data_IF_014929378847
#
_entry.id   IF_014929378847
#
_cell.length_a   1.000
_cell.length_b   1.000
_cell.length_c   1.000
_cell.angle_alpha   90.00
_cell.angle_beta   90.00
_cell.angle_gamma   90.00
#
_symmetry.space_group_name_H-M   'P 1'
#
loop_
_entity.id
_entity.type
_entity.pdbx_description
1 polymer ?
#
# COMPACT_ATOMS: atom_id res chain seq x y z
N UNK A 1 -18.91 32.48 -1.22
CA UNK A 1 -17.84 31.37 -1.39
C UNK A 1 -17.96 31.92 0.27
N UNK A 2 -17.88 30.79 1.69
CA UNK A 2 -18.25 31.17 2.61
C UNK A 2 -17.33 31.64 3.77
N UNK A 3 -17.08 32.67 4.69
CA UNK A 3 -16.15 33.09 5.43
C UNK A 3 -15.70 32.31 5.97
N UNK A 4 -15.64 30.86 5.91
CA UNK A 4 -15.65 30.21 7.45
C UNK A 4 -14.27 29.03 7.66
N UNK A 5 -13.72 29.38 8.21
CA UNK A 5 -12.01 28.48 8.17
C UNK A 5 -11.61 27.60 7.33
N UNK A 6 -12.65 26.72 7.10
CA UNK A 6 -12.39 25.91 6.18
C UNK A 6 -12.69 26.13 4.76
N UNK A 7 -13.33 27.33 4.26
CA UNK A 7 -13.39 27.93 2.88
C UNK A 7 -11.80 28.77 2.55
N UNK A 8 -11.26 28.99 3.79
CA UNK A 8 -10.21 30.02 3.39
C UNK A 8 -9.00 28.54 3.43
N UNK A 9 -8.80 27.88 3.60
CA UNK A 9 -7.92 26.52 3.97
C UNK A 9 -8.02 26.32 2.94
N UNK A 10 -8.85 25.85 1.94
CA UNK A 10 -9.22 25.49 0.59
C UNK A 10 -8.81 26.48 -0.48
N UNK A 11 -9.18 27.87 -0.16
CA UNK A 11 -8.75 28.36 -0.81
C UNK A 11 -7.35 28.91 -0.95
N UNK A 12 -6.35 29.10 -0.15
CA UNK A 12 -5.22 29.14 0.37
C UNK A 12 -4.73 27.77 -0.37
N UNK A 13 -4.89 26.23 -0.31
CA UNK A 13 -4.28 25.32 -0.88
C UNK A 13 -4.52 25.64 -2.36
N UNK A 14 -5.55 26.04 -2.50
CA UNK A 14 -5.74 26.53 -4.62
C UNK A 14 -4.52 27.34 -4.79
N UNK A 15 -4.54 28.41 -3.96
CA UNK A 15 -3.64 29.38 -4.31
C UNK A 15 -2.31 29.41 -4.47
N UNK A 16 -1.71 28.36 -3.62
CA UNK A 16 -0.61 27.54 -3.39
C UNK A 16 -0.37 26.60 -4.34
N UNK A 17 -1.25 25.78 -4.91
CA UNK A 17 -1.40 24.61 -6.20
C UNK A 17 -0.60 25.51 -7.04
N UNK A 18 0.67 24.76 -7.47
CA UNK A 18 1.09 25.38 -9.12
C UNK A 18 0.54 25.00 -9.90
N UNK A 19 0.71 26.31 -11.43
CA UNK A 19 -0.41 25.92 -12.64
C UNK A 19 0.32 24.78 -13.39
N UNK A 20 1.15 24.01 -12.91
CA UNK A 20 1.54 23.04 -14.18
C UNK A 20 1.76 21.63 -13.03
N UNK A 21 0.37 21.51 -11.75
CA UNK A 21 0.39 20.23 -10.97
C UNK A 21 -0.66 19.77 -12.13
N UNK A 22 -0.03 17.81 -11.88
CA UNK A 22 -0.96 17.51 -12.57
C UNK A 22 -1.90 16.28 -11.49
N UNK A 23 -3.17 17.09 -11.88
CA UNK A 23 -3.87 17.04 -10.50
C UNK A 23 -4.72 15.55 -10.53
N UNK A 24 -4.84 14.81 -11.96
CA UNK A 24 -5.43 13.35 -11.73
C UNK A 24 -4.18 12.30 -11.18
N UNK A 25 -3.04 12.71 -11.42
CA UNK A 25 -2.03 11.97 -10.66
C UNK A 25 -1.41 11.96 -9.51
N UNK A 26 -1.64 12.99 -8.82
CA UNK A 26 -1.92 13.30 -7.50
C UNK A 26 -3.44 12.75 -6.87
N UNK A 27 -4.76 12.61 -7.67
CA UNK A 27 -5.52 12.37 -7.61
C UNK A 27 -5.66 11.11 -7.56
N UNK A 28 -4.95 9.72 -8.09
CA UNK A 28 -4.67 8.17 -8.84
C UNK A 28 -3.79 8.49 -7.42
N UNK A 29 -2.64 8.98 -7.01
CA UNK A 29 -2.13 8.49 -5.73
C UNK A 29 -2.84 8.51 -4.06
N UNK A 30 -3.59 9.74 -4.03
CA UNK A 30 -4.56 9.65 -2.72
C UNK A 30 -5.91 8.97 -2.94
N UNK A 31 -6.11 8.58 -3.39
CA UNK A 31 -7.45 6.87 -4.61
C UNK A 31 -6.35 5.70 -3.85
N UNK A 32 -5.30 5.44 -4.09
CA UNK A 32 -4.45 4.23 -3.86
C UNK A 32 -4.04 4.68 -2.35
N UNK A 33 -3.58 5.76 -1.88
CA UNK A 33 -3.04 5.74 -0.18
C UNK A 33 -4.40 5.35 0.31
N UNK A 34 -6.02 6.14 0.36
CA UNK A 34 -7.12 5.73 0.98
C UNK A 34 -7.17 4.49 0.81
N UNK A 35 -7.35 3.83 0.23
CA UNK A 35 -7.81 2.27 -0.30
C UNK A 35 -7.26 1.31 0.54
N UNK A 36 -5.75 1.52 0.88
CA UNK A 36 -5.07 0.69 1.85
C UNK A 36 -5.22 0.57 3.35
N UNK A 37 -5.86 2.18 3.91
CA UNK A 37 -6.06 1.59 5.30
C UNK A 37 -7.23 1.05 5.55
N UNK A 38 -8.46 1.34 3.93
CA UNK A 38 -9.69 1.22 4.42
C UNK A 38 -10.17 -0.29 4.03
N UNK A 39 -8.93 -1.27 3.06
CA UNK A 39 -8.72 -1.95 2.49
C UNK A 39 -8.17 -3.04 4.03
N UNK A 40 -7.06 -2.31 4.67
CA UNK A 40 -6.84 -3.22 6.06
C UNK A 40 -7.77 -3.15 6.90
N UNK A 41 -8.72 -2.11 7.26
CA UNK A 41 -9.57 -1.90 8.62
C UNK A 41 -10.96 -2.89 7.91
N UNK A 42 -11.20 -3.26 6.83
CA UNK A 42 -12.54 -3.25 6.21
C UNK A 42 -12.22 -5.17 6.22
N UNK A 43 -11.20 -5.20 5.42
CA UNK A 43 -10.87 -6.78 5.56
C UNK A 43 -10.04 -7.47 6.72
N UNK A 44 -9.68 -6.73 7.38
CA UNK A 44 -8.70 -7.72 8.69
C UNK A 44 -9.80 -7.28 9.44
N UNK A 45 -9.21 -7.89 10.56
CA UNK A 45 -10.18 -8.22 12.08
C UNK A 45 -9.66 -8.96 12.87
N UNK A 46 -10.50 -8.57 14.27
CA UNK A 46 -9.89 -9.56 15.63
C UNK A 46 -10.70 -10.75 15.99
N UNK A 47 -10.40 -11.73 16.27
CA UNK A 47 -11.22 -12.87 17.65
C UNK A 47 -10.62 -12.31 18.80
N UNK A 48 -11.30 -12.08 19.98
CA UNK A 48 -10.74 -13.04 21.11
C UNK A 48 -11.36 -13.76 21.74
N UNK A 49 -10.14 -14.54 22.62
CA UNK A 49 -10.02 -15.81 22.84
C UNK A 49 -10.11 -15.79 23.79
N UNK A 50 -10.39 -17.57 24.87
CA UNK A 50 -10.51 -17.09 26.05
C UNK A 50 -9.76 -16.60 26.86
N UNK A 51 -8.76 -16.18 26.65
CA UNK A 51 -7.67 -16.10 27.60
C UNK A 51 -7.54 -14.46 27.85
N UNK A 52 -8.25 -13.44 26.62
CA UNK A 52 -8.33 -11.66 26.27
C UNK A 52 -7.90 -11.59 25.11
N UNK A 53 -6.92 -12.32 25.13
CA UNK A 53 -6.03 -12.07 23.67
C UNK A 53 -6.71 -11.84 22.02
N UNK A 54 -6.03 -11.07 21.51
CA UNK A 54 -6.46 -10.72 19.93
C UNK A 54 -5.61 -11.68 18.99
N UNK A 55 -6.39 -12.32 18.22
CA UNK A 55 -5.93 -13.00 16.90
C UNK A 55 -5.97 -12.60 16.01
N UNK A 56 -5.33 -12.48 14.56
CA UNK A 56 -5.68 -11.94 13.27
C UNK A 56 -6.79 -12.65 12.94
N UNK A 57 -7.71 -12.30 12.09
CA UNK A 57 -8.81 -12.64 11.63
C UNK A 57 -9.16 -11.69 10.48
N UNK A 58 -10.50 -12.21 9.35
CA UNK A 58 -10.86 -11.86 8.75
C UNK A 58 -12.08 -12.17 8.07
N UNK A 59 -13.01 -11.59 7.27
CA UNK A 59 -14.11 -11.66 6.50
C UNK A 59 -14.25 -12.46 5.54
N UNK A 60 -13.23 -12.41 4.71
CA UNK A 60 -13.12 -13.69 3.42
C UNK A 60 -12.77 -14.56 3.62
N UNK A 61 -12.31 -15.45 5.02
CA UNK A 61 -12.51 -16.33 5.43
C UNK A 61 -13.89 -17.23 5.59
N UNK A 62 -15.20 -16.30 6.38
CA UNK A 62 -16.39 -16.48 5.96
C UNK A 62 -17.20 -16.38 5.30
N UNK A 63 -16.96 -15.26 4.26
CA UNK A 63 -17.80 -14.94 3.44
C UNK A 63 -16.82 -14.64 2.06
N UNK A 64 -16.54 -16.36 1.11
CA UNK A 64 -15.88 -15.96 -0.09
C UNK A 64 -16.31 -14.86 -1.17
N UNK A 65 -17.72 -14.85 -0.74
CA UNK A 65 -18.82 -13.73 -1.82
C UNK A 65 -18.27 -12.10 -1.74
N UNK A 66 -17.36 -12.10 -0.43
CA UNK A 66 -16.55 -10.71 -0.13
C UNK A 66 -15.51 -10.12 -0.94
N UNK A 67 -14.74 -11.57 -1.77
CA UNK A 67 -13.74 -11.36 -2.17
C UNK A 67 -13.79 -9.64 -3.28
N UNK A 68 -14.76 -9.40 -4.29
CA UNK A 68 -14.54 -8.45 -5.27
C UNK A 68 -14.64 -7.40 -4.13
N UNK A 69 -14.24 -6.87 -3.17
CA UNK A 69 -14.53 -5.91 -2.36
C UNK A 69 -12.36 -5.90 -2.31
N UNK A 70 -11.91 -7.30 -2.71
CA UNK A 70 -10.64 -6.93 -2.26
C UNK A 70 -10.02 -6.28 -3.71
N UNK A 71 -10.80 -6.57 -4.88
CA UNK A 71 -10.25 -6.48 -5.98
C UNK A 71 -9.98 -4.78 -6.00
N UNK A 72 -11.45 -4.33 -5.52
CA UNK A 72 -11.40 -2.78 -5.44
C UNK A 72 -10.54 -1.86 -4.32
N UNK A 73 -10.07 -2.51 -3.40
CA UNK A 73 -9.34 -2.31 -2.47
C UNK A 73 -7.97 -2.34 -2.63
N UNK A 74 -7.73 -3.31 -3.28
CA UNK A 74 -6.42 -3.42 -4.13
C UNK A 74 -5.86 -2.81 -5.01
N UNK A 75 -5.58 -1.54 -4.62
CA UNK A 75 -4.83 -0.31 -5.48
C UNK A 75 -3.33 0.09 -5.63
N UNK A 76 -2.83 -1.18 -5.04
CA UNK A 76 -1.06 -0.98 -4.86
C UNK A 76 -0.33 -1.04 -6.45
N UNK A 77 -0.86 -1.63 -7.16
CA UNK A 77 -0.79 -1.55 -8.45
C UNK A 77 -0.77 -0.16 -9.54
N UNK A 78 -1.79 1.09 -8.99
CA UNK A 78 -2.30 2.32 -9.40
C UNK A 78 -1.08 3.05 -8.38
N UNK A 79 -0.29 2.75 -7.29
CA UNK A 79 0.25 3.25 -6.78
C UNK A 79 1.45 3.09 -7.04
N UNK A 80 2.29 1.87 -7.88
CA UNK A 80 3.39 1.59 -8.52
C UNK A 80 2.88 2.18 -9.51
N UNK A 81 2.02 2.38 -10.25
CA UNK A 81 2.07 3.09 -11.72
C UNK A 81 2.09 4.50 -11.06
N UNK A 82 1.59 5.35 -10.60
CA UNK A 82 1.75 6.70 -10.05
C UNK A 82 3.33 7.34 -9.86
N UNK A 83 3.68 6.05 -8.98
CA UNK A 83 4.84 6.21 -8.29
C UNK A 83 6.10 6.12 -9.63
N UNK A 84 5.97 5.51 -10.48
CA UNK A 84 6.64 5.18 -11.87
C UNK A 84 7.07 6.35 -12.83
N UNK A 85 5.57 6.51 -12.89
CA UNK A 85 5.11 7.92 -13.61
C UNK A 85 6.15 9.31 -12.61
N UNK A 86 5.64 9.42 -11.63
CA UNK A 86 5.88 10.60 -10.91
C UNK A 86 8.15 10.21 -10.61
N UNK A 87 8.29 9.07 -10.79
CA UNK A 87 9.48 9.06 -10.51
C UNK A 87 10.17 9.57 -11.35
N UNK A 88 9.73 9.16 -13.09
CA UNK A 88 10.47 9.18 -14.54
C UNK A 88 10.53 10.81 -14.36
N UNK A 89 9.69 11.56 -14.15
CA UNK A 89 9.76 13.28 -14.37
C UNK A 89 10.15 14.04 -13.52
N UNK A 90 10.54 13.20 -12.42
CA UNK A 90 11.48 13.57 -11.65
C UNK A 90 12.78 13.35 -11.45
N UNK A 91 12.82 12.08 -12.16
CA UNK A 91 14.61 11.75 -12.57
C UNK A 91 15.19 12.83 -13.77
N UNK A 92 14.21 13.15 -14.80
CA UNK A 92 14.47 14.02 -15.53
C UNK A 92 14.94 15.44 -15.28
N UNK A 93 13.90 15.98 -14.34
CA UNK A 93 14.05 17.56 -13.83
C UNK A 93 15.32 17.24 -12.69
N UNK A 94 16.00 16.42 -12.47
CA UNK A 94 17.32 15.95 -11.23
C UNK A 94 18.12 17.34 -11.52
N UNK A 95 18.64 17.92 -10.51
CA UNK A 95 19.60 18.58 -10.81
C UNK A 95 21.26 18.06 -9.80
N UNK A 96 22.05 17.52 -10.24
CA UNK A 96 23.13 16.57 -10.19
C UNK A 96 23.20 14.89 -10.08
N UNK A 97 23.95 13.95 -9.52
CA UNK A 97 23.83 12.71 -9.60
C UNK A 97 22.57 12.02 -9.57
N UNK A 98 22.39 10.66 -10.15
CA UNK A 98 21.02 10.09 -9.71
C UNK A 98 21.41 9.47 -8.08
N UNK A 99 22.76 9.30 -7.34
CA UNK A 99 22.64 9.45 -6.08
C UNK A 99 22.59 9.86 -5.35
N UNK A 100 21.97 11.71 -5.15
CA UNK A 100 21.85 12.40 -4.68
C UNK A 100 20.48 12.57 -4.86
N UNK A 101 19.98 12.12 -5.34
CA UNK A 101 18.17 12.27 -5.99
C UNK A 101 17.94 11.07 -5.31
N UNK A 102 18.24 9.55 -5.61
CA UNK A 102 18.07 8.48 -4.63
C UNK A 102 18.09 8.59 -2.79
N UNK A 103 18.79 9.20 -2.37
CA UNK A 103 19.59 9.52 -1.25
C UNK A 103 18.23 9.99 -0.66
N UNK A 104 17.78 11.29 -1.45
CA UNK A 104 16.91 12.06 -1.36
C UNK A 104 15.46 11.53 -1.25
N UNK A 105 14.79 10.25 -1.69
CA UNK A 105 14.13 9.66 -1.64
C UNK A 105 14.40 8.53 -0.86
N UNK A 106 14.87 8.04 -0.60
CA UNK A 106 14.97 6.61 0.73
C UNK A 106 15.08 7.93 1.77
N UNK A 107 15.66 9.04 1.75
CA UNK A 107 15.73 9.38 3.44
C UNK A 107 13.79 9.93 3.59
N UNK A 108 13.10 10.23 2.74
CA UNK A 108 11.99 10.68 2.46
C UNK A 108 10.75 9.45 2.91
N UNK A 109 10.77 8.74 2.37
CA UNK A 109 10.40 7.41 2.96
C UNK A 109 10.75 6.78 4.42
N UNK A 110 11.89 6.78 4.55
CA UNK A 110 12.45 5.84 5.75
C UNK A 110 12.22 6.27 7.25
N UNK A 111 12.45 7.98 7.36
CA UNK A 111 11.97 8.22 8.39
C UNK A 111 10.98 7.86 8.81
N UNK A 112 9.44 8.70 8.49
CA UNK A 112 8.40 7.77 8.91
C UNK A 112 8.61 6.44 9.34
N UNK A 113 9.02 5.51 8.72
CA UNK A 113 9.32 4.18 9.15
C UNK A 113 9.95 4.12 10.43
N UNK A 114 11.25 4.55 10.73
CA UNK A 114 12.23 4.52 12.20
C UNK A 114 11.00 5.20 12.52
N UNK A 115 9.91 6.01 12.75
CA UNK A 115 9.57 7.06 13.63
C UNK A 115 8.64 5.63 14.14
N UNK A 116 8.00 4.69 13.22
CA UNK A 116 6.60 4.12 13.68
C UNK A 116 7.22 2.95 14.52
N UNK A 117 8.47 2.73 14.10
CA UNK A 117 9.63 0.98 14.44
C UNK A 117 9.91 1.68 16.01
N UNK A 118 10.22 3.00 15.91
CA UNK A 118 11.24 3.25 17.34
C UNK A 118 9.73 3.60 18.40
N UNK A 119 9.00 3.78 18.18
CA UNK A 119 7.63 4.33 19.16
C UNK A 119 7.23 2.91 19.29
N UNK A 120 6.95 2.03 18.24
CA UNK A 120 6.54 0.31 18.63
C UNK A 120 7.64 -0.13 18.99
N UNK A 121 8.89 0.07 19.21
CA UNK A 121 9.81 -0.78 20.33
C UNK A 121 9.72 -0.23 21.81
N UNK A 122 9.06 0.90 21.92
CA UNK A 122 9.07 1.59 23.12
C UNK A 122 7.31 1.27 23.90
N UNK A 123 6.60 0.97 22.77
CA UNK A 123 5.59 0.49 23.60
C UNK A 123 4.96 -0.93 23.64
N UNK A 124 5.91 -1.73 23.10
CA UNK A 124 5.55 -3.20 23.53
C UNK A 124 6.23 -3.57 24.73
N UNK A 125 6.96 -3.05 25.08
CA UNK A 125 7.29 -3.30 27.05
C UNK A 125 6.48 -2.59 27.80
N UNK A 126 5.41 -1.24 27.41
CA UNK A 126 4.66 -0.15 28.16
C UNK A 126 3.50 -1.20 28.26
N UNK A 127 2.90 -2.03 27.11
CA UNK A 127 1.76 -2.83 27.43
C UNK A 127 1.91 -4.02 27.68
N UNK A 128 3.34 -4.57 27.68
CA UNK A 128 3.29 -5.68 27.96
C UNK A 128 2.83 -5.82 29.53
N UNK A 129 3.63 -4.17 30.55
CA UNK A 129 3.70 -4.12 31.79
C UNK A 129 2.16 -3.88 32.47
N UNK A 130 1.64 -3.23 31.49
CA UNK A 130 -0.12 -2.67 31.47
C UNK A 130 -0.88 -4.17 31.34
N UNK A 131 -0.35 -4.89 31.25
CA UNK A 131 -0.85 -6.87 31.16
C UNK A 131 -1.49 -7.24 29.76
N UNK A 132 -1.10 -6.50 28.69
CA UNK A 132 -1.70 -6.99 27.72
C UNK A 132 -1.06 -8.40 27.47
N UNK A 133 -1.92 -9.38 26.51
CA UNK A 133 -1.45 -10.39 26.33
C UNK A 133 -0.39 -10.48 25.38
N UNK A 134 0.49 -11.36 25.23
CA UNK A 134 1.67 -11.64 24.90
C UNK A 134 1.39 -11.55 22.76
N UNK A 135 0.04 -12.79 23.03
CA UNK A 135 -0.52 -12.72 21.74
C UNK A 135 -1.07 -11.10 20.78
N UNK A 136 -1.87 -10.96 21.78
CA UNK A 136 -2.21 -9.70 21.06
C UNK A 136 -0.76 -8.80 20.64
N UNK A 137 0.43 -8.71 21.14
CA UNK A 137 1.83 -7.95 21.25
C UNK A 137 2.30 -8.50 20.38
N UNK A 138 1.89 -9.39 19.91
CA UNK A 138 2.57 -10.28 18.74
C UNK A 138 1.44 -9.90 17.42
N UNK A 139 0.26 -10.03 17.56
CA UNK A 139 -0.44 -9.65 16.20
C UNK A 139 -0.44 -8.52 16.29
N UNK A 140 -0.44 -7.38 16.97
CA UNK A 140 -0.42 -6.11 16.82
C UNK A 140 1.14 -5.48 16.37
N UNK A 141 1.95 -6.03 16.78
CA UNK A 141 3.15 -6.05 15.98
C UNK A 141 3.58 -6.25 14.49
N UNK A 142 3.11 -7.43 14.80
CA UNK A 142 3.06 -8.28 12.75
C UNK A 142 2.14 -7.21 12.10
N UNK A 143 1.07 -6.84 12.32
CA UNK A 143 0.41 -6.08 11.87
C UNK A 143 0.60 -4.37 11.29
N UNK A 144 1.15 -4.20 12.39
CA UNK A 144 1.92 -2.57 11.80
C UNK A 144 3.52 -2.71 11.35
N UNK A 145 3.97 -4.17 10.91
CA UNK A 145 5.20 -4.21 10.70
C UNK A 145 5.44 -4.70 9.25
N UNK A 146 4.19 -5.26 8.80
CA UNK A 146 3.79 -5.92 7.47
C UNK A 146 3.29 -5.49 6.52
N UNK A 147 2.65 -3.76 6.58
CA UNK A 147 2.79 -3.15 5.50
C UNK A 147 3.99 -2.20 4.88
N UNK A 148 4.87 -2.77 6.06
CA UNK A 148 6.29 -1.55 5.65
C UNK A 148 7.15 -2.25 4.99
N UNK A 149 6.93 -3.68 4.62
CA UNK A 149 7.36 -4.63 3.17
C UNK A 149 7.32 -3.25 2.13
N UNK A 150 6.23 -2.48 1.95
CA UNK A 150 5.71 -2.04 0.47
C UNK A 150 7.08 -1.37 0.43
N UNK A 151 7.25 -0.21 1.09
CA UNK A 151 8.01 1.17 1.50
C UNK A 151 9.92 0.02 0.98
N UNK A 152 10.35 -1.06 1.69
CA UNK A 152 11.33 -1.65 1.15
C UNK A 152 11.21 -1.48 -0.52
N UNK A 153 10.50 -2.73 -0.81
CA UNK A 153 10.03 -2.45 -2.72
C UNK A 153 10.00 -1.53 -3.34
N UNK A 154 9.45 -0.19 -2.99
CA UNK A 154 9.24 0.74 -3.55
C UNK A 154 10.39 1.51 -3.48
N UNK A 155 11.02 1.49 -2.88
CA UNK A 155 12.68 2.20 -2.16
C UNK A 155 13.79 1.90 -3.75
N UNK A 156 13.54 -0.11 -3.51
CA UNK A 156 14.28 -0.63 -4.68
C UNK A 156 14.00 -0.54 -5.97
N UNK A 157 12.57 -0.66 -6.30
CA UNK A 157 11.95 0.10 -7.69
C UNK A 157 12.53 1.36 -8.36
N UNK A 158 12.43 2.21 -6.80
CA UNK A 158 12.70 3.56 -7.25
C UNK A 158 14.29 3.53 -7.96
N UNK A 159 15.09 2.79 -6.97
CA UNK A 159 16.42 2.87 -7.24
C UNK A 159 16.38 2.32 -8.86
N UNK A 160 15.82 1.42 -9.67
CA UNK A 160 15.79 1.10 -10.76
C UNK A 160 15.10 1.95 -11.52
N UNK A 161 15.06 3.13 -11.53
CA UNK A 161 14.31 4.29 -12.64
C UNK A 161 15.21 4.09 -13.70
N UNK A 162 16.33 4.44 -13.41
CA UNK A 162 17.42 4.70 -15.23
C UNK A 162 17.39 3.25 -15.94
N UNK A 163 17.42 2.28 -15.25
CA UNK A 163 17.05 0.95 -16.32
C UNK A 163 15.69 0.71 -16.55
N UNK A 164 13.97 1.03 -15.77
CA UNK A 164 13.38 1.25 -16.02
C UNK A 164 13.33 2.46 -17.53
N UNK A 165 13.70 3.40 -17.44
CA UNK A 165 13.63 4.56 -18.82
C UNK A 165 14.59 3.56 -19.96
N UNK A 166 15.73 3.13 -19.49
CA UNK A 166 15.90 2.18 -21.00
C UNK A 166 15.13 1.57 -21.59
N UNK A 167 14.48 0.37 -20.73
CA UNK A 167 13.26 -0.40 -21.00
C UNK A 167 12.53 0.46 -21.57
N UNK A 168 11.99 1.56 -21.57
CA UNK A 168 10.62 1.99 -22.16
C UNK A 168 10.98 2.78 -23.29
N UNK A 169 12.48 3.36 -23.25
CA UNK A 169 12.73 3.75 -24.59
C UNK A 169 13.16 2.68 -25.65
N UNK A 170 13.62 1.87 -25.18
CA UNK A 170 14.29 0.35 -26.07
C UNK A 170 12.75 -0.48 -26.57
N UNK A 171 11.52 -0.69 -25.32
CA UNK A 171 10.62 -1.27 -25.86
C UNK A 171 9.32 -1.26 -25.88
N UNK A 172 9.29 0.47 -25.76
CA UNK A 172 7.97 1.07 -25.69
C UNK A 172 6.92 0.90 -24.28
N UNK A 173 5.99 0.72 -25.12
CA UNK A 173 4.86 0.14 -24.35
C UNK A 173 5.25 -1.47 -24.12
N UNK A 174 5.71 -2.30 -24.17
CA UNK A 174 5.79 -3.38 -24.33
C UNK A 174 7.01 -3.52 -22.89
N UNK A 175 7.21 -2.51 -22.38
CA UNK A 175 8.65 -3.04 -21.37
C UNK A 175 8.32 -3.50 -20.28
N UNK A 176 7.18 -3.33 -19.83
CA UNK A 176 6.72 -4.20 -18.95
C UNK A 176 6.37 -5.77 -18.66
N UNK A 177 5.89 -6.60 -20.34
CA UNK A 177 6.05 -8.25 -20.27
C UNK A 177 6.86 -8.41 -20.18
N UNK A 178 8.45 -8.40 -20.34
CA UNK A 178 9.12 -9.64 -19.86
C UNK A 178 8.89 -9.60 -18.14
N UNK A 179 8.22 -8.48 -17.33
CA UNK A 179 8.40 -8.97 -15.78
C UNK A 179 7.01 -9.80 -15.74
N UNK A 180 5.59 -9.63 -16.47
CA UNK A 180 4.91 -10.56 -16.55
C UNK A 180 5.16 -11.74 -17.41
N UNK A 181 6.23 -12.18 -17.87
CA UNK A 181 6.40 -13.33 -18.61
C UNK A 181 7.05 -14.18 -17.11
N UNK A 182 7.95 -13.12 -16.81
CA UNK A 182 8.61 -13.71 -15.19
C UNK A 182 7.88 -13.98 -14.21
N UNK A 183 6.77 -13.54 -13.49
CA UNK A 183 5.58 -14.30 -12.98
C UNK A 183 4.85 -15.08 -13.29
N UNK A 184 4.29 -14.86 -14.64
CA UNK A 184 3.84 -16.24 -15.20
C UNK A 184 4.41 -17.64 -15.23
N UNK A 185 6.04 -17.80 -15.52
CA UNK A 185 6.69 -18.81 -15.31
C UNK A 185 6.86 -19.22 -14.04
N UNK A 186 7.21 -18.52 -13.02
CA UNK A 186 7.37 -18.86 -11.50
C UNK A 186 6.00 -19.47 -11.30
N UNK A 187 4.70 -18.75 -11.57
CA UNK A 187 2.87 -18.73 -11.06
C UNK A 187 2.91 -20.55 -11.79
N UNK A 188 3.59 -20.35 -12.87
CA UNK A 188 3.17 -21.96 -13.34
C UNK A 188 4.27 -23.07 -12.98
N UNK A 189 5.12 -23.06 -12.77
CA UNK A 189 6.36 -24.08 -11.95
C UNK A 189 5.36 -24.05 -11.04
N UNK A 190 5.00 -23.27 -9.76
CA UNK A 190 4.40 -23.03 -8.42
C UNK A 190 3.45 -24.36 -8.57
N UNK A 191 2.33 -23.98 -9.41
CA UNK A 191 1.38 -24.15 -9.50
C UNK A 191 0.78 -25.67 -10.75
N UNK A 192 1.66 -25.68 -11.57
CA UNK A 192 1.44 -26.69 -12.57
C UNK A 192 2.09 -28.22 -12.54
N UNK A 193 2.66 -28.74 -13.57
CA UNK A 193 2.50 -30.36 -13.12
C UNK A 193 3.99 -30.44 -12.41
N UNK A 194 4.64 -29.36 -12.30
CA UNK A 194 5.87 -29.32 -11.51
C UNK A 194 6.17 -29.13 -9.99
N UNK A 195 4.72 -28.45 -9.15
CA UNK A 195 4.61 -27.83 -8.06
C UNK A 195 5.19 -28.36 -7.30
N UNK A 196 4.98 -29.66 -6.97
CA UNK A 196 5.80 -30.66 -5.93
C UNK A 196 7.22 -30.96 -5.92
N UNK A 197 8.10 -30.41 -7.03
CA UNK A 197 9.57 -30.19 -7.04
C UNK A 197 9.69 -29.06 -6.90
N UNK A 198 9.40 -28.13 -7.20
CA UNK A 198 9.88 -26.55 -6.89
C UNK A 198 9.87 -26.18 -5.27
N UNK A 199 10.94 -25.58 -5.05
CA UNK A 199 11.22 -24.86 -3.68
C UNK A 199 10.24 -24.28 -3.50
N UNK A 200 9.96 -24.10 -2.34
CA UNK A 200 9.06 -22.70 -1.25
C UNK A 200 9.77 -21.55 -1.59
N UNK A 201 10.64 -21.03 -1.16
CA UNK A 201 11.52 -20.07 -2.14
C UNK A 201 11.42 -19.77 -3.43
N UNK A 202 10.93 -20.03 -4.50
CA UNK A 202 10.66 -19.71 -5.44
C UNK A 202 9.37 -18.57 -5.76
N UNK A 203 8.39 -18.80 -5.06
CA UNK A 203 7.67 -17.75 -5.02
C UNK A 203 8.21 -15.91 -4.37
N UNK A 204 8.95 -16.28 -3.57
CA UNK A 204 9.97 -14.43 -3.23
C UNK A 204 10.34 -13.47 -4.88
N UNK A 205 10.98 -14.69 -6.03
CA UNK A 205 10.92 -14.21 -7.26
C UNK A 205 10.01 -13.19 -7.88
N UNK A 206 9.11 -13.73 -7.50
CA UNK A 206 8.19 -12.76 -7.91
C UNK A 206 7.64 -11.27 -6.98
N UNK A 207 8.01 -11.10 -6.14
CA UNK A 207 7.93 -9.85 -5.03
C UNK A 207 8.81 -8.84 -6.37
N UNK A 208 9.62 -8.78 -6.87
CA UNK A 208 10.51 -7.27 -7.51
C UNK A 208 9.39 -7.20 -9.03
N UNK A 209 9.78 -8.67 -9.59
CA UNK A 209 8.70 -8.13 -10.68
C UNK A 209 7.38 -8.03 -10.74
N UNK A 210 6.73 -8.64 -10.02
CA UNK A 210 5.54 -8.31 -9.29
C UNK A 210 5.06 -6.80 -9.28
N UNK A 211 5.75 -6.56 -8.32
CA UNK A 211 5.12 -4.65 -8.32
C UNK A 211 6.05 -4.15 -9.16
N UNK A 212 7.38 -4.07 -10.00
CA UNK A 212 7.61 -3.63 -11.00
C UNK A 212 7.53 -3.11 -12.49
N UNK A 213 5.94 -4.37 -13.02
CA UNK A 213 5.50 -4.45 -13.49
C UNK A 213 4.97 -3.09 -13.62
N UNK A 214 3.82 -2.90 -12.87
CA UNK A 214 2.71 -1.63 -12.58
C UNK A 214 3.79 -0.22 -12.39
N UNK A 215 4.74 -0.47 -12.08
CA UNK A 215 5.24 0.63 -12.23
C UNK A 215 6.43 0.99 -13.46
N UNK A 216 6.98 -0.13 -14.13
CA UNK A 216 7.52 -0.24 -15.54
C UNK A 216 6.11 0.53 -16.34
N UNK A 217 4.89 0.37 -16.08
CA UNK A 217 3.78 0.65 -17.11
C UNK A 217 3.38 2.48 -16.77
N UNK A 218 4.01 2.85 -15.50
CA UNK A 218 3.84 4.01 -15.29
C UNK A 218 5.29 4.98 -15.41
N UNK A 219 6.63 4.03 -15.62
CA UNK A 219 7.67 4.69 -16.32
C UNK A 219 6.95 5.14 -17.53
N UNK A 220 6.46 3.91 -18.70
CA UNK A 220 6.61 4.12 -20.02
C UNK A 220 5.40 5.15 -20.00
N UNK A 221 4.66 5.16 -19.35
CA UNK A 221 3.53 6.08 -19.71
C UNK A 221 3.88 7.46 -19.73
N UNK A 222 4.80 7.80 -18.29
CA UNK A 222 5.42 9.03 -18.27
C UNK A 222 6.67 9.15 -19.78
N UNK A 223 7.31 8.38 -20.11
CA UNK A 223 8.14 8.68 -21.16
C UNK A 223 6.99 8.48 -22.75
N UNK A 224 6.07 8.55 -22.30
CA UNK A 224 5.05 8.84 -23.70
C UNK A 224 4.54 7.34 -24.35
N UNK A 225 5.17 6.25 -23.74
CA UNK A 225 5.03 4.83 -24.87
C UNK A 225 3.75 4.17 -24.72
N UNK A 226 2.88 4.55 -24.14
CA UNK A 226 1.41 4.42 -23.62
C UNK A 226 0.42 5.16 -23.77
N UNK A 227 -0.11 5.15 -25.28
CA UNK A 227 -1.26 6.43 -25.98
C UNK A 227 -2.63 5.59 -25.51
N UNK A 228 -3.76 6.21 -25.91
CA UNK A 228 -5.37 5.78 -25.75
C UNK A 228 -4.89 4.10 -25.73
N UNK A 229 -4.84 3.64 -27.32
CA UNK A 229 -4.90 1.92 -27.48
C UNK A 229 -4.26 1.27 -26.35
N UNK A 230 -2.58 1.79 -25.97
CA UNK A 230 -2.18 0.98 -25.42
C UNK A 230 -2.56 0.58 -24.19
N UNK A 231 -3.58 2.01 -23.57
CA UNK A 231 -4.45 1.66 -22.11
C UNK A 231 -5.45 0.85 -22.56
N UNK A 232 -6.46 0.94 -23.43
CA UNK A 232 -7.52 -0.17 -23.92
C UNK A 232 -7.13 -1.40 -24.05
N UNK A 233 -5.93 -2.08 -24.58
CA UNK A 233 -5.06 -3.01 -24.46
C UNK A 233 -5.36 -3.24 -23.07
N UNK A 234 -4.48 -2.70 -22.15
CA UNK A 234 -4.25 -3.41 -20.04
C UNK A 234 -5.29 -2.83 -19.92
N UNK A 235 -6.05 -2.76 -20.02
CA UNK A 235 -7.86 -2.55 -19.86
C UNK A 235 -8.37 -3.95 -19.92
N UNK A 236 -8.97 -4.06 -21.31
CA UNK A 236 -9.17 -5.19 -21.67
C UNK A 236 -8.69 -6.52 -21.79
N UNK A 237 -7.10 -6.50 -21.95
CA UNK A 237 -6.02 -7.39 -21.87
C UNK A 237 -5.99 -8.33 -20.48
N UNK A 238 -6.16 -7.10 -19.11
CA UNK A 238 -5.65 -7.46 -17.93
C UNK A 238 -6.94 -7.48 -17.85
N UNK A 239 -8.34 -7.37 -18.00
CA UNK A 239 -9.55 -7.55 -17.56
C UNK A 239 -9.86 -9.09 -18.42
N UNK A 240 -9.96 -9.79 -19.25
CA UNK A 240 -10.15 -10.46 -19.64
C UNK A 240 -8.74 -11.86 -19.24
N UNK A 241 -7.60 -11.55 -18.97
CA UNK A 241 -6.42 -12.49 -18.81
C UNK A 241 -7.05 -12.88 -16.84
N UNK A 242 -7.57 -11.61 -15.69
CA UNK A 242 -8.47 -11.79 -14.94
C UNK A 242 -9.47 -12.62 -14.71
N UNK A 243 -10.34 -12.70 -15.47
CA UNK A 243 -11.21 -13.11 -16.05
C UNK A 243 -11.17 -14.89 -15.50
N UNK A 244 -10.13 -15.23 -17.18
CA UNK A 244 -9.78 -16.30 -17.18
C UNK A 244 -8.50 -17.15 -16.24
N UNK A 245 -7.92 -16.65 -15.70
CA UNK A 245 -7.18 -16.60 -14.63
C UNK A 245 -7.86 -17.10 -13.01
N UNK A 246 -9.18 -16.87 -12.45
CA UNK A 246 -10.30 -17.00 -11.86
C UNK A 246 -11.32 -18.38 -12.44
N UNK A 247 -11.45 -18.37 -13.68
CA UNK A 247 -12.64 -18.59 -13.90
C UNK A 247 -12.01 -20.63 -14.36
N UNK A 248 -10.85 -20.09 -15.03
CA UNK A 248 -10.24 -21.68 -15.93
C UNK A 248 -8.77 -21.79 -15.12
N UNK A 249 -8.24 -21.29 -14.57
CA UNK A 249 -7.06 -21.51 -13.99
C UNK A 249 -7.42 -21.12 -12.19
N UNK A 250 -8.59 -21.34 -11.82
CA UNK A 250 -8.71 -21.31 -10.45
C UNK A 250 -7.83 -20.58 -9.51
N UNK A 251 -7.63 -19.70 -9.88
CA UNK A 251 -7.04 -18.65 -8.78
C UNK A 251 -7.62 -18.29 -7.55
N UNK A 252 -7.08 -18.26 -6.37
CA UNK A 252 -8.06 -17.27 -5.05
C UNK A 252 -8.28 -16.24 -5.22
N UNK A 253 -10.02 -16.29 -5.10
CA UNK A 253 -10.88 -15.08 -5.39
C UNK A 253 -10.12 -13.79 -4.81
N UNK A 254 -9.48 -13.94 -3.62
CA UNK A 254 -8.95 -12.85 -3.10
C UNK A 254 -8.17 -12.23 -3.50
N UNK A 255 -8.01 -10.78 -3.79
CA UNK A 255 -6.55 -10.27 -3.59
C UNK A 255 -5.42 -9.97 -2.13
N UNK A 256 -5.80 -10.37 -0.70
CA UNK A 256 -5.62 -10.32 0.14
C UNK A 256 -5.03 -11.75 0.74
N UNK A 257 -4.49 -11.72 1.97
CA UNK A 257 -4.21 -12.77 2.23
C UNK A 257 -5.35 -13.19 3.42
N UNK A 258 -5.64 -14.26 3.30
CA UNK A 258 -6.71 -15.09 4.03
C UNK A 258 -6.18 -15.56 5.57
N UNK A 259 -6.01 -15.62 6.30
CA UNK A 259 -5.77 -16.22 7.50
C UNK A 259 -6.49 -18.17 7.67
N UNK A 260 -5.33 -18.92 7.11
CA UNK A 260 -5.54 -20.38 7.12
C UNK A 260 -5.31 -20.94 5.99
N UNK A 261 -5.26 -19.85 4.70
CA UNK A 261 -5.20 -19.98 2.96
C UNK A 261 -3.97 -20.00 2.50
N UNK A 262 -3.28 -21.51 2.11
CA UNK A 262 -2.08 -21.41 2.16
C UNK A 262 -1.55 -20.79 0.54
N UNK A 263 -2.68 -20.41 0.02
CA UNK A 263 -2.29 -19.66 -1.35
C UNK A 263 -2.50 -18.12 -1.19
N UNK A 264 -2.11 -16.91 -2.08
CA UNK A 264 -2.21 -15.52 -1.65
C UNK A 264 -2.01 -14.75 -3.23
N UNK A 265 -2.56 -13.75 -3.11
CA UNK A 265 -2.67 -13.45 -4.20
C UNK A 265 -0.89 -12.51 -4.69
N UNK A 266 -1.43 -11.89 -3.40
CA UNK A 266 -0.81 -10.50 -3.12
C UNK A 266 1.11 -10.93 -2.19
N UNK A 267 0.98 -11.82 -1.76
CA UNK A 267 2.26 -12.06 -0.56
C UNK A 267 2.57 -13.61 -0.68
N UNK A 268 3.84 -13.75 -1.99
CA UNK A 268 4.24 -12.75 -3.06
C UNK A 268 3.19 -12.46 -4.12
N UNK A 269 3.44 -11.43 -5.16
CA UNK A 269 2.07 -11.34 -6.36
C UNK A 269 1.78 -12.27 -7.09
N UNK A 270 0.84 -12.61 -7.23
CA UNK A 270 0.82 -13.43 -8.45
C UNK A 270 0.26 -12.88 -9.73
N UNK A 271 0.53 -13.32 -11.16
CA UNK A 271 -0.05 -13.17 -12.02
C UNK A 271 -1.63 -12.45 -12.08
N UNK A 272 -2.47 -12.93 -11.12
CA UNK A 272 -3.66 -12.51 -10.98
C UNK A 272 -3.80 -10.99 -10.50
N UNK A 273 -2.69 -10.79 -9.73
CA UNK A 273 -2.70 -9.29 -9.28
C UNK A 273 -2.13 -8.26 -10.27
N UNK A 274 -1.01 -9.12 -11.22
CA UNK A 274 -0.44 -8.50 -12.73
C UNK A 274 -1.37 -7.86 -13.37
N UNK A 275 -2.54 -9.18 -13.45
CA UNK A 275 -3.85 -8.70 -14.47
C UNK A 275 -4.64 -7.45 -14.22
N UNK A 276 -5.42 -7.69 -12.99
CA UNK A 276 -5.18 -6.80 -12.54
C UNK A 276 -4.94 -5.02 -12.36
N UNK A 277 -3.75 -5.22 -12.19
CA UNK A 277 -3.01 -3.78 -12.07
C UNK A 277 -2.69 -3.02 -13.59
N UNK A 278 -2.98 -4.61 -14.60
CA UNK A 278 -3.15 -3.68 -15.90
C UNK A 278 -4.21 -3.15 -16.59
N UNK A 279 -5.20 -3.86 -15.87
CA UNK A 279 -6.49 -3.34 -16.08
C UNK A 279 -6.94 -2.17 -15.21
N UNK A 280 -6.42 -1.97 -14.21
CA UNK A 280 -6.72 -0.45 -13.11
C UNK A 280 -5.84 0.52 -13.77
N UNK A 281 -4.73 -0.32 -14.73
CA UNK A 281 -3.67 0.71 -15.57
C UNK A 281 -3.95 1.46 -16.16
N UNK A 282 -4.81 0.62 -17.15
CA UNK A 282 -5.35 0.85 -18.75
C UNK A 282 -6.43 2.14 -17.97
N UNK A 283 -7.12 1.51 -17.19
CA UNK A 283 -8.45 2.48 -16.88
C UNK A 283 -8.36 3.84 -16.19
N UNK A 284 -7.12 3.69 -15.40
CA UNK A 284 -6.41 5.03 -14.78
C UNK A 284 -5.99 6.28 -16.09
N UNK A 285 -5.31 5.69 -17.05
CA UNK A 285 -4.97 6.32 -17.91
C UNK A 285 -5.94 6.75 -18.84
N UNK A 286 -6.98 6.11 -18.96
CA UNK A 286 -8.18 6.21 -20.23
C UNK A 286 -8.81 7.59 -19.22
N UNK A 287 -9.29 7.34 -17.93
CA UNK A 287 -10.02 8.48 -17.10
C UNK A 287 -9.07 9.31 -16.36
N UNK A 288 -7.64 9.77 -17.04
CA UNK A 288 -6.63 10.76 -16.51
C UNK A 288 -7.73 12.28 -16.60
N UNK A 289 -8.07 12.29 -17.74
CA UNK A 289 -8.64 14.20 -18.16
C UNK A 289 -10.18 13.71 -17.71
N UNK A 290 -10.60 12.97 -16.96
CA UNK A 290 -11.78 13.01 -16.57
C UNK A 290 -12.14 13.34 -15.22
N UNK A 291 -10.51 12.65 -14.54
CA UNK A 291 -10.38 12.80 -12.81
C UNK A 291 -9.39 14.35 -12.41
N UNK A 292 -8.75 14.72 -14.07
CA UNK A 292 -8.31 15.98 -13.85
C UNK A 292 -9.02 17.09 -13.97
N UNK A 293 -9.93 17.08 -14.43
CA UNK A 293 -11.49 18.11 -15.13
C UNK A 293 -12.04 18.50 -13.36
N UNK A 294 -12.46 16.91 -12.79
CA UNK A 294 -13.29 16.77 -11.26
C UNK A 294 -12.22 17.62 -10.38
N UNK A 295 -11.03 17.75 -10.13
CA UNK A 295 -10.08 18.35 -9.37
C UNK A 295 -9.76 19.53 -9.48
N UNK A 296 -10.27 20.41 -10.81
CA UNK A 296 -10.43 21.40 -11.05
C UNK A 296 -11.05 22.45 -10.01
N UNK A 297 -12.20 21.62 -9.43
CA UNK A 297 -12.74 22.25 -8.04
C UNK A 297 -11.77 22.01 -7.13
N UNK A 298 -12.27 23.38 -6.39
CA UNK A 298 -11.43 23.06 -5.23
C UNK A 298 -11.59 22.37 -3.98
N UNK A 299 -12.89 22.34 -3.76
CA UNK A 299 -13.15 21.61 -2.22
C UNK A 299 -12.84 20.01 -2.82
N UNK A 300 -12.70 19.43 -4.43
CA UNK A 300 -12.09 18.26 -4.32
C UNK A 300 -11.01 18.21 -4.52
N UNK A 301 -10.43 19.10 -4.94
CA UNK A 301 -8.59 18.92 -4.53
C UNK A 301 -8.49 19.14 -3.42
N UNK A 302 -8.18 20.21 -2.48
CA UNK A 302 -8.03 20.19 -1.08
C UNK A 302 -8.10 18.86 -0.34
N UNK A 303 -9.20 17.98 0.01
CA UNK A 303 -8.11 16.46 0.51
C UNK A 303 -7.42 15.71 -0.62
N UNK A 304 -7.82 15.86 -1.56
CA UNK A 304 -6.22 15.50 -2.54
C UNK A 304 -5.09 15.62 -1.76
N UNK A 305 -4.91 17.18 -1.75
CA UNK A 305 -3.54 17.48 -1.46
C UNK A 305 -3.32 16.97 0.40
N UNK A 306 -4.28 17.31 0.78
CA UNK A 306 -3.86 16.83 2.60
C UNK A 306 -3.38 15.34 2.64
N UNK A 307 -4.23 14.31 1.81
CA UNK A 307 -3.79 13.06 1.43
C UNK A 307 -2.63 12.69 1.18
N UNK A 308 -2.12 13.19 -0.16
CA UNK A 308 -0.88 13.22 -0.50
C UNK A 308 0.44 13.89 0.41
N UNK A 309 0.05 15.25 1.22
CA UNK A 309 0.96 15.75 1.88
C UNK A 309 1.43 14.82 3.34
N UNK A 310 0.18 13.52 3.09
CA UNK A 310 0.04 12.85 4.63
C UNK A 310 0.30 11.40 4.91
N UNK A 311 0.66 11.35 3.27
CA UNK A 311 1.20 9.82 2.83
C UNK A 311 1.82 8.79 3.20
N UNK A 312 2.60 8.92 4.14
CA UNK A 312 3.60 8.20 4.66
C UNK A 312 3.43 7.73 6.42
N UNK A 313 2.52 9.02 6.42
CA UNK A 313 1.59 9.01 7.88
C UNK A 313 0.62 7.82 8.04
N UNK A 314 -0.18 8.27 6.75
CA UNK A 314 -1.14 7.08 6.48
C UNK A 314 -0.58 6.18 6.72
N UNK A 315 -0.01 5.80 5.94
CA UNK A 315 1.12 4.50 5.20
C UNK A 315 1.06 3.90 6.45
N UNK A 316 2.29 4.18 7.48
CA UNK A 316 2.88 4.03 8.63
C UNK A 316 1.67 3.54 10.06
N UNK A 317 0.55 4.58 10.19
CA UNK A 317 0.27 4.36 11.37
C UNK A 317 -1.34 4.13 11.37
N UNK A 318 -2.21 3.73 9.99
CA UNK A 318 -3.15 3.14 10.26
C UNK A 318 -3.59 1.62 10.72
N UNK A 319 -2.94 1.26 10.78
CA UNK A 319 -3.03 -0.11 12.15
C UNK A 319 -2.69 0.36 13.35
N UNK A 320 -1.88 1.10 13.65
CA UNK A 320 -2.13 1.94 14.85
C UNK A 320 -2.81 2.16 15.47
N UNK A 321 -3.71 2.81 14.19
CA UNK A 321 -4.89 3.40 14.87
C UNK A 321 -6.01 2.46 14.80
N UNK A 322 -6.18 1.77 14.21
CA UNK A 322 -7.25 0.37 14.71
C UNK A 322 -7.23 -0.44 15.87
N UNK A 323 -5.69 -0.54 16.24
CA UNK A 323 -5.23 -1.71 17.46
C UNK A 323 -5.51 -0.28 18.27
N UNK A 324 -5.47 0.78 18.41
CA UNK A 324 -5.95 1.61 19.86
C UNK A 324 -7.07 1.56 19.60
N UNK A 325 -8.06 1.33 19.33
CA UNK A 325 -9.37 1.07 19.60
C UNK A 325 -9.63 -0.23 20.22
N UNK A 326 -8.76 -1.04 19.72
CA UNK A 326 -9.26 -2.66 19.52
C UNK A 326 -8.63 -3.29 20.72
N UNK A 327 -7.43 -3.32 21.00
CA UNK A 327 -6.85 -3.31 22.40
C UNK A 327 -7.61 -2.76 23.53
N UNK A 328 -7.56 -1.65 23.86
CA UNK A 328 -8.46 -1.33 24.92
C UNK A 328 -9.82 -1.96 25.33
N UNK A 329 -10.50 -2.29 24.06
CA UNK A 329 -11.54 -2.92 23.83
C UNK A 329 -11.35 -4.70 24.01
N UNK A 330 -10.60 -5.18 23.92
CA UNK A 330 -10.66 -6.55 24.69
C UNK A 330 -10.87 -6.13 25.98
N UNK A 331 -10.67 -5.58 26.72
CA UNK A 331 -10.29 -5.57 28.26
C UNK A 331 -11.72 -5.36 28.65
N UNK A 332 -12.56 -5.46 27.90
CA UNK A 332 -13.87 -4.77 27.94
C UNK A 332 -15.05 -5.99 27.63
N UNK A 333 -13.78 -6.82 27.08
CA UNK A 333 -14.64 -8.39 26.23
C UNK A 333 -15.25 -8.48 24.67
N UNK A 334 -16.39 -8.69 24.48
CA UNK A 334 -16.07 -8.52 23.01
C UNK A 334 -17.17 -7.67 22.49
N UNK A 335 -16.43 -7.08 21.85
CA UNK A 335 -16.96 -5.87 21.42
C UNK A 335 -17.44 -6.19 19.91
N UNK A 336 -18.71 -5.73 19.10
CA UNK A 336 -19.55 -6.04 17.73
C UNK A 336 -18.43 -5.35 16.98
N UNK A 337 -18.11 -5.99 16.06
CA UNK A 337 -17.35 -5.55 15.09
C UNK A 337 -15.88 -5.01 14.83
N UNK A 338 -15.30 -5.40 16.15
CA UNK A 338 -13.82 -4.77 16.79
C UNK A 338 -13.05 -6.07 17.26
N UNK A 339 -14.28 -6.94 18.37
CA UNK A 339 -12.99 -8.00 19.38
C UNK A 339 -13.87 -9.11 18.89
N UNK A 340 -15.18 -9.07 17.87
CA UNK A 340 -15.92 -10.24 17.78
C UNK A 340 -15.52 -10.89 16.47
N UNK A 341 -15.65 -12.19 16.49
CA UNK A 341 -15.29 -12.81 15.00
C UNK A 341 -16.11 -12.45 13.85
N UNK A 342 -15.19 -12.29 12.41
CA UNK A 342 -15.64 -11.67 11.31
C UNK A 342 -16.54 -12.91 10.66
N UNK A 343 -17.53 -13.35 11.35
CA UNK A 343 -17.98 -14.56 10.82
C UNK A 343 -19.83 -14.76 10.74
N UNK A 344 -19.94 -13.39 10.89
CA UNK A 344 -21.69 -12.46 10.41
C UNK A 344 -21.38 -11.56 9.74
N UNK A 345 -22.66 -11.40 8.57
CA UNK A 345 -22.83 -10.40 7.85
C UNK A 345 -23.06 -8.89 8.53
N UNK A 346 -23.40 -8.85 9.56
CA UNK A 346 -24.06 -7.96 10.75
C UNK A 346 -22.65 -7.33 11.17
N UNK A 347 -21.70 -8.31 11.11
CA UNK A 347 -20.05 -7.81 11.73
C UNK A 347 -19.43 -6.99 10.80
N UNK A 348 -19.85 -6.90 9.64
CA UNK A 348 -19.70 -5.66 8.15
C UNK A 348 -20.20 -4.39 8.41
N UNK A 349 -21.47 -4.66 8.90
CA UNK A 349 -22.59 -3.42 9.27
C UNK A 349 -21.54 -2.70 10.42
N UNK A 350 -21.25 -3.52 11.40
CA UNK A 350 -20.68 -3.11 12.69
C UNK A 350 -19.49 -2.65 12.48
N UNK A 351 -18.55 -3.11 11.29
CA UNK A 351 -17.07 -2.74 11.17
C UNK A 351 -16.96 -1.80 10.42
N UNK A 352 -17.89 -1.39 9.95
CA UNK A 352 -18.12 0.50 8.81
C UNK A 352 -18.68 1.35 9.66
N UNK A 353 -19.22 1.29 10.99
CA UNK A 353 -19.50 2.27 12.25
C UNK A 353 -17.95 2.25 13.21
N UNK A 354 -17.42 1.22 13.02
CA UNK A 354 -15.71 1.78 13.51
C UNK A 354 -15.43 2.11 12.33
N UNK A 355 -15.04 2.27 11.47
CA UNK A 355 -14.52 3.04 10.44
C UNK A 355 -14.01 4.56 10.64
N UNK A 356 -15.03 5.46 10.30
CA UNK A 356 -14.80 6.88 11.28
C UNK A 356 -14.20 7.14 12.77
N UNK A 357 -14.02 5.82 13.69
CA UNK A 357 -13.89 6.02 14.32
C UNK A 357 -11.77 5.62 14.41
N UNK A 358 -11.81 4.36 13.55
CA UNK A 358 -10.20 4.88 13.19
C UNK A 358 -9.60 5.63 12.20
N UNK A 359 -10.14 6.65 11.70
CA UNK A 359 -10.63 7.88 11.09
C UNK A 359 -9.83 8.98 11.51
N UNK A 360 -10.38 9.39 12.73
CA UNK A 360 -10.31 10.24 13.95
C UNK A 360 -8.68 9.69 14.05
N UNK A 361 -8.98 8.33 15.04
CA UNK A 361 -7.83 8.22 15.36
C UNK A 361 -6.31 8.44 14.65
N UNK A 362 -6.22 8.07 13.34
CA UNK A 362 -4.93 8.35 12.51
C UNK A 362 -4.94 9.99 12.75
N UNK A 363 -5.79 10.51 12.14
CA UNK A 363 -5.90 11.77 12.16
C UNK A 363 -5.42 12.39 13.44
N UNK A 364 -5.95 12.04 15.10
CA UNK A 364 -5.19 12.45 15.76
C UNK A 364 -3.50 11.90 16.10
N UNK A 365 -3.21 10.70 15.62
CA UNK A 365 -1.99 10.28 15.40
C UNK A 365 -1.27 10.81 14.74
N UNK A 366 -2.08 11.01 12.79
CA UNK A 366 -0.55 11.82 12.26
C UNK A 366 -0.70 13.49 12.47
N UNK A 367 -1.34 14.19 13.84
CA UNK A 367 -0.97 15.18 14.02
C UNK A 367 0.44 15.29 14.79
N UNK A 368 0.57 14.10 15.69
CA UNK A 368 1.95 13.81 16.42
C UNK A 368 3.04 13.70 15.36
N UNK A 369 2.63 12.60 14.99
CA UNK A 369 3.36 11.61 14.30
C UNK A 369 4.73 12.85 12.92
N UNK A 370 3.47 13.59 12.41
CA UNK A 370 4.39 14.67 11.14
C UNK A 370 5.43 15.07 11.64
N UNK A 371 5.84 15.24 13.16
CA UNK A 371 7.28 15.33 13.50
C UNK A 371 8.51 14.38 12.64
N UNK A 372 8.05 12.89 12.63
CA UNK A 372 8.97 12.51 12.11
C UNK A 372 9.00 12.38 10.48
N UNK A 373 8.41 12.86 9.56
CA UNK A 373 8.20 12.86 7.99
C UNK A 373 8.91 14.32 8.00
N UNK A 374 9.41 15.31 9.00
CA UNK A 374 10.51 16.39 8.75
C UNK A 374 11.76 16.28 8.82
N UNK A 375 12.62 17.03 7.69
CA UNK A 375 14.12 16.69 7.13
C UNK A 375 14.27 16.99 8.82
N UNK A 376 15.59 15.78 8.94
CA UNK A 376 16.69 15.99 10.32
C UNK A 376 17.61 16.48 9.97
N UNK A 377 17.90 17.66 9.74
CA UNK A 377 18.39 18.77 9.21
C UNK A 377 19.67 18.86 10.65
N UNK A 378 19.40 18.59 11.62
CA UNK A 378 20.38 18.60 13.14
C UNK A 378 20.76 17.40 13.33
N UNK A 379 20.66 16.25 12.68
CA UNK A 379 20.74 14.91 12.98
C UNK A 379 22.51 14.81 13.54
N UNK A 380 22.43 14.20 15.33
CA UNK A 380 23.88 14.28 15.33
C UNK A 380 24.87 12.49 15.00
N UNK A 381 25.70 12.80 15.35
CA UNK A 381 26.01 10.84 15.09
C UNK A 381 25.30 10.17 15.55
N UNK A 382 25.06 10.17 17.01
CA UNK A 382 24.00 9.35 17.92
C UNK A 382 22.61 9.49 17.36
N UNK A 383 22.15 10.17 17.02
CA UNK A 383 20.44 9.92 15.78
C UNK A 383 20.78 8.63 14.61
N UNK A 384 22.00 9.49 14.15
CA UNK A 384 22.11 8.50 12.71
C UNK A 384 22.25 7.06 13.29
N UNK A 385 23.24 6.50 14.43
CA UNK A 385 23.71 5.09 14.19
C UNK A 385 21.83 4.78 15.10
N UNK A 386 21.35 5.59 16.21
CA UNK A 386 19.85 4.77 16.10
C UNK A 386 19.40 4.75 15.39
N UNK A 387 19.17 5.34 14.52
CA UNK A 387 18.41 5.18 13.02
C UNK A 387 19.14 3.69 12.25
N UNK A 388 20.12 3.81 12.31
CA UNK A 388 20.88 2.72 11.65
C UNK A 388 20.56 1.87 12.45
N UNK A 389 20.70 1.18 13.42
CA UNK A 389 20.32 -0.10 14.59
C UNK A 389 18.21 -0.20 14.25
N UNK A 390 17.84 0.75 14.77
CA UNK A 390 16.51 0.47 14.28
C UNK A 390 16.25 0.17 12.72
N UNK A 391 16.70 0.74 11.60
CA UNK A 391 16.91 -0.24 10.22
C UNK A 391 17.26 -1.38 10.28
N UNK A 392 18.23 -1.94 11.22
CA UNK A 392 18.59 -3.25 11.48
C UNK A 392 18.36 -4.04 11.52
N UNK A 393 17.35 -3.77 12.65
CA UNK A 393 16.54 -4.34 13.71
C UNK A 393 15.50 -4.81 12.86
N UNK A 394 14.43 -3.57 12.34
CA UNK A 394 13.32 -4.30 11.20
C UNK A 394 13.69 -5.02 10.42
N UNK A 395 14.82 -4.81 9.74
CA UNK A 395 15.22 -5.67 8.41
C UNK A 395 15.13 -7.21 8.89
N UNK A 396 16.11 -7.60 10.04
CA UNK A 396 15.82 -8.99 10.55
C UNK A 396 14.39 -9.27 11.36
N UNK A 397 14.06 -8.37 11.69
CA UNK A 397 12.35 -8.87 12.46
C UNK A 397 11.68 -9.06 11.08
N UNK A 398 11.80 -8.02 9.71
CA UNK A 398 11.33 -8.32 8.67
C UNK A 398 11.11 -9.27 7.97
N UNK A 399 12.49 -10.00 7.89
CA UNK A 399 13.11 -11.12 7.60
C UNK A 399 12.48 -12.18 8.21
N UNK A 400 12.43 -12.48 9.88
CA UNK A 400 11.89 -13.49 10.67
C UNK A 400 10.63 -13.48 10.38
N UNK A 401 9.73 -12.58 9.73
CA UNK A 401 8.10 -12.88 9.07
C UNK A 401 7.62 -13.28 7.90
N UNK A 402 8.80 -13.42 7.03
CA UNK A 402 9.08 -14.13 5.89
C UNK A 402 8.98 -15.58 6.29
#
# INVERSE_FOLDING_TARGET
MSNTALGRAVSDIERKTPPHRDRAIDGLRALALLAVPTGHWLLGGFTRDGSGALHNASPLSSFAGFAPASWILQMLGIFFLVGGYASVLSFHRRKGSTGAWLRGRVARLGRPVLGVTAVWATMIPVLHVLGVPHDTLRTGSTLVIQPLWFVGVYVVVTALTPYCVRAARAMGGWAAAPLLGVVALVDFLRYGPLADSMPSWLSLVNILPGWMFAYQLGVSWGEKRIGRRGAWLLFGGGALLFAALLMVFHYPASMVGVPGEARTNSHPPSLLVLALAAAQSGAAILLRDRIANWLKRPALWAPVVVVNLSAMTILCWHQTAMLAAAVPASFAGRVPGLTTAPDTLAWIGERLAWMPVFAVLLVVIARYARGFEAPWTKATKARRAAAGLLAAGFAVFALGLA
#
